data_IF_657836448749
#
_entry.id   IF_657836448749
#
_cell.length_a   1.000
_cell.length_b   1.000
_cell.length_c   1.000
_cell.angle_alpha   90.00
_cell.angle_beta   90.00
_cell.angle_gamma   90.00
#
_symmetry.space_group_name_H-M   'P 1'
#
loop_
_entity.id
_entity.type
_entity.pdbx_description
1 polymer ?
#
# COMPACT_ATOMS: atom_id res chain seq x y z
N UNK A 1 -0.71 3.23 -9.67
CA UNK A 1 0.80 3.27 -10.21
C UNK A 1 1.10 2.75 -11.44
N UNK A 2 -0.23 1.85 -12.33
CA UNK A 2 0.87 1.85 -14.07
C UNK A 2 0.63 3.03 -14.58
N UNK A 3 -0.18 4.18 -14.41
CA UNK A 3 -0.15 5.23 -14.79
C UNK A 3 0.87 5.74 -14.59
N UNK A 4 1.44 6.11 -13.23
CA UNK A 4 3.05 6.19 -13.07
C UNK A 4 4.47 5.57 -13.88
N UNK A 5 3.91 4.44 -13.81
CA UNK A 5 4.74 3.77 -14.74
C UNK A 5 5.08 3.64 -16.26
N UNK A 6 4.00 3.80 -17.11
CA UNK A 6 3.85 4.13 -18.04
C UNK A 6 3.84 6.05 -17.93
N UNK A 7 3.90 6.89 -17.64
CA UNK A 7 4.68 8.20 -17.27
C UNK A 7 6.10 7.96 -17.59
N UNK A 8 6.74 7.68 -16.48
CA UNK A 8 8.26 6.51 -15.99
C UNK A 8 8.61 6.04 -18.01
N UNK A 9 8.27 5.74 -18.27
CA UNK A 9 8.43 4.59 -19.84
C UNK A 9 8.26 6.00 -21.21
N UNK A 10 7.34 6.76 -20.30
CA UNK A 10 7.21 7.71 -21.94
C UNK A 10 6.06 6.89 -22.11
N UNK A 11 4.94 6.17 -21.98
CA UNK A 11 4.25 5.27 -22.79
C UNK A 11 2.42 6.17 -22.20
N UNK A 12 1.71 6.28 -23.15
CA UNK A 12 0.57 6.54 -22.84
C UNK A 12 -0.41 5.63 -21.74
N UNK A 13 -0.76 6.18 -20.62
CA UNK A 13 -1.49 5.27 -19.77
C UNK A 13 -2.54 4.41 -19.90
N UNK A 14 -3.35 4.52 -20.82
CA UNK A 14 -4.23 3.92 -21.63
C UNK A 14 -3.15 2.96 -22.21
N UNK A 15 -2.50 2.83 -22.85
CA UNK A 15 -1.50 1.58 -23.81
C UNK A 15 -1.60 0.25 -23.16
N UNK A 16 -1.06 1.05 -21.35
CA UNK A 16 -0.19 -0.17 -20.49
C UNK A 16 -0.83 -0.89 -20.34
N UNK A 17 -1.17 -2.35 -19.89
CA UNK A 17 -1.46 -2.98 -19.45
C UNK A 17 -0.47 -4.11 -18.09
N UNK A 18 -1.02 -4.25 -17.16
CA UNK A 18 0.07 -4.95 -15.94
C UNK A 18 -0.83 -5.96 -15.53
N UNK A 19 0.06 -6.98 -14.70
CA UNK A 19 -0.19 -7.82 -13.47
C UNK A 19 0.56 -7.67 -12.11
N UNK A 20 -0.16 -8.12 -11.40
CA UNK A 20 0.51 -7.09 -9.82
C UNK A 20 -0.58 -8.58 -8.92
N UNK A 21 0.05 -8.70 -7.61
CA UNK A 21 -0.86 -9.80 -6.61
C UNK A 21 -0.02 -9.34 -5.62
N UNK A 22 -0.65 -9.49 -4.01
CA UNK A 22 -0.16 -8.93 -3.12
C UNK A 22 -0.88 -9.44 -2.17
N UNK A 23 -0.71 -7.80 -1.01
CA UNK A 23 -1.42 -7.92 0.40
C UNK A 23 -1.95 -6.35 -0.12
N UNK A 24 -3.14 -5.79 0.18
CA UNK A 24 -2.95 -4.53 0.64
C UNK A 24 -1.72 -3.63 1.12
N UNK A 25 -1.39 -2.90 0.58
CA UNK A 25 0.03 -1.91 0.48
C UNK A 25 1.36 -2.66 0.55
N UNK A 26 1.20 -3.94 0.17
CA UNK A 26 2.15 -4.71 -0.54
C UNK A 26 2.19 -5.70 -1.76
N UNK A 27 1.22 -4.78 -2.74
CA UNK A 27 1.64 -5.79 -4.06
C UNK A 27 2.64 -5.47 -5.45
N UNK A 28 3.21 -6.37 -5.67
CA UNK A 28 3.78 -6.30 -6.49
C UNK A 28 3.18 -6.11 -8.38
N UNK A 29 4.20 -5.11 -9.38
CA UNK A 29 3.58 -5.25 -10.66
C UNK A 29 4.82 -6.46 -10.79
N UNK A 30 4.69 -7.39 -11.39
CA UNK A 30 5.57 -8.67 -11.89
C UNK A 30 5.32 -8.38 -13.43
N UNK A 31 4.17 -7.95 -13.94
CA UNK A 31 4.41 -7.73 -15.84
C UNK A 31 3.60 -6.99 -15.80
N UNK A 32 4.35 -5.97 -16.97
CA UNK A 32 4.63 -4.20 -17.39
C UNK A 32 4.32 -4.97 -18.69
N UNK A 33 3.38 -4.34 -19.64
CA UNK A 33 3.32 -4.36 -20.96
C UNK A 33 2.77 -3.37 -21.65
N UNK A 34 3.47 -2.81 -22.52
CA UNK A 34 3.08 -1.29 -23.39
C UNK A 34 3.08 -2.52 -25.03
N UNK A 35 1.61 -1.83 -25.20
CA UNK A 35 0.83 -2.77 -26.70
C UNK A 35 0.97 -3.72 -26.62
N UNK A 36 0.99 -4.64 -25.67
CA UNK A 36 1.17 -6.30 -25.47
C UNK A 36 2.70 -6.55 -25.31
N UNK A 37 3.96 -5.79 -25.39
CA UNK A 37 5.19 -5.98 -25.41
C UNK A 37 5.57 -5.84 -24.22
N UNK A 38 6.56 -6.51 -23.34
CA UNK A 38 7.24 -6.33 -22.53
C UNK A 38 7.82 -4.93 -22.15
N UNK A 39 7.33 -4.12 -21.38
CA UNK A 39 7.79 -2.62 -21.38
C UNK A 39 8.65 -3.06 -19.84
N UNK A 40 9.06 -3.67 -19.27
CA UNK A 40 10.54 -3.40 -18.45
C UNK A 40 11.51 -3.51 -18.88
N UNK A 41 11.77 -3.99 -20.07
CA UNK A 41 13.46 -3.20 -20.40
C UNK A 41 13.86 -2.09 -20.86
N UNK A 42 12.36 -1.44 -21.16
CA UNK A 42 12.32 0.56 -20.82
C UNK A 42 12.64 0.59 -19.73
N UNK A 43 11.94 0.44 -18.67
CA UNK A 43 11.97 0.97 -17.20
C UNK A 43 13.58 0.79 -16.86
N UNK A 44 13.74 -0.15 -17.22
CA UNK A 44 15.23 -0.59 -16.84
C UNK A 44 16.24 0.42 -17.88
N UNK A 45 16.34 0.58 -19.13
CA UNK A 45 17.24 2.04 -19.73
C UNK A 45 16.54 2.68 -19.10
N UNK A 46 15.22 3.77 -18.70
CA UNK A 46 15.16 4.99 -17.91
C UNK A 46 15.80 4.89 -16.65
N UNK A 47 15.62 3.69 -15.73
CA UNK A 47 16.38 3.81 -14.61
C UNK A 47 18.41 3.89 -14.59
N UNK A 48 18.06 3.06 -15.30
CA UNK A 48 20.24 3.47 -15.86
C UNK A 48 20.03 4.63 -15.41
N UNK A 49 20.01 5.65 -16.94
CA UNK A 49 19.53 6.90 -17.07
C UNK A 49 19.84 7.39 -15.87
N UNK A 50 18.48 7.79 -15.32
CA UNK A 50 18.09 8.34 -14.00
C UNK A 50 19.11 8.12 -12.97
N UNK A 51 20.26 7.08 -12.57
CA UNK A 51 21.15 6.53 -11.66
C UNK A 51 22.50 7.33 -11.83
N UNK A 52 22.58 7.74 -13.37
CA UNK A 52 23.72 8.81 -13.46
C UNK A 52 23.39 10.08 -13.14
N UNK A 53 22.39 10.49 -12.75
CA UNK A 53 21.99 11.91 -12.40
C UNK A 53 22.28 11.89 -10.98
N UNK A 54 22.58 13.18 -9.95
CA UNK A 54 23.13 13.21 -8.52
C UNK A 54 21.69 12.37 -7.82
N UNK A 55 21.66 12.16 -7.23
CA UNK A 55 20.57 11.92 -5.67
C UNK A 55 20.08 13.40 -5.35
N UNK A 56 19.03 13.83 -5.80
CA UNK A 56 18.25 14.53 -5.23
C UNK A 56 17.34 13.92 -3.83
N UNK A 57 18.14 14.25 -2.66
CA UNK A 57 17.39 14.16 -1.35
C UNK A 57 16.34 14.94 -0.96
N UNK A 58 15.88 16.16 -2.16
CA UNK A 58 14.90 17.11 -1.85
C UNK A 58 13.66 16.75 -2.05
N UNK A 59 13.38 15.51 -3.28
CA UNK A 59 12.60 14.72 -3.76
C UNK A 59 12.11 13.97 -2.96
N UNK A 60 12.70 13.11 -1.86
CA UNK A 60 12.17 12.34 -0.91
C UNK A 60 11.10 13.44 0.29
N UNK A 61 10.38 12.66 -0.11
CA UNK A 61 8.67 13.25 0.25
C UNK A 61 8.99 13.60 1.67
N UNK A 62 8.65 15.17 2.58
CA UNK A 62 8.67 14.83 3.71
C UNK A 62 7.40 14.43 4.34
N UNK A 63 6.06 14.39 3.29
CA UNK A 63 4.79 14.16 3.59
C UNK A 63 4.14 13.22 2.96
N UNK A 64 2.52 12.96 2.71
CA UNK A 64 2.23 12.25 1.55
C UNK A 64 2.25 13.83 0.79
N UNK A 65 2.14 12.94 -0.40
CA UNK A 65 1.68 14.01 -1.77
C UNK A 65 0.12 14.25 -1.12
N UNK A 66 0.03 15.41 -1.43
CA UNK A 66 -1.14 16.31 -0.89
C UNK A 66 -2.22 15.53 -1.72
N UNK A 67 -2.98 14.55 -0.61
CA UNK A 67 -4.51 13.80 -1.79
C UNK A 67 -5.16 14.87 -3.12
N UNK A 68 -4.74 16.33 -3.11
CA UNK A 68 -5.26 17.31 -4.26
C UNK A 68 -3.94 16.86 -4.73
N UNK A 69 -4.48 16.75 -6.61
CA UNK A 69 -3.42 16.93 -7.20
C UNK A 69 -2.75 17.94 -7.52
N UNK A 70 -1.01 18.10 -7.30
CA UNK A 70 -0.30 19.29 -7.89
C UNK A 70 -0.27 19.07 -8.86
N UNK A 71 -0.72 20.64 -9.27
CA UNK A 71 -0.70 20.99 -10.56
C UNK A 71 0.84 21.09 -11.35
N UNK A 72 1.24 20.01 -11.53
CA UNK A 72 2.51 20.12 -11.99
C UNK A 72 2.79 18.13 -12.92
N UNK A 73 3.18 18.76 -14.47
CA UNK A 73 3.83 17.72 -15.26
C UNK A 73 5.15 17.31 -14.63
N UNK A 74 5.39 16.75 -13.45
CA UNK A 74 6.67 16.74 -13.13
C UNK A 74 6.38 14.69 -13.67
N UNK A 75 7.14 14.49 -14.64
CA UNK A 75 7.56 12.90 -14.65
C UNK A 75 7.59 12.19 -13.49
N UNK A 76 7.71 11.15 -13.43
CA UNK A 76 7.59 10.52 -11.82
C UNK A 76 8.96 9.80 -12.34
N UNK A 77 9.90 10.54 -10.72
CA UNK A 77 11.98 10.43 -11.22
C UNK A 77 11.93 9.05 -9.98
N UNK A 78 12.64 8.90 -10.68
CA UNK A 78 13.22 7.10 -9.71
C UNK A 78 14.11 7.57 -8.18
N UNK A 79 14.23 9.42 -8.16
CA UNK A 79 15.20 9.12 -7.11
C UNK A 79 13.36 9.77 -6.22
N UNK A 80 12.31 9.91 -6.65
CA UNK A 80 11.45 10.02 -5.51
C UNK A 80 10.97 8.68 -4.53
N UNK A 81 11.14 7.27 -5.43
CA UNK A 81 10.83 6.16 -4.95
C UNK A 81 12.30 5.15 -4.37
N UNK A 82 13.30 5.42 -4.09
CA UNK A 82 14.60 4.86 -4.62
C UNK A 82 14.65 3.24 -4.26
N UNK A 83 13.95 3.00 -3.13
CA UNK A 83 13.56 1.81 -2.22
C UNK A 83 12.91 0.83 -3.28
N UNK A 84 11.62 1.17 -3.72
CA UNK A 84 10.38 0.75 -4.66
C UNK A 84 11.82 0.21 -5.79
N UNK A 85 11.83 1.17 -6.07
CA UNK A 85 13.05 0.95 -7.32
C UNK A 85 14.42 -0.05 -7.08
N UNK A 86 14.62 -0.39 -5.91
CA UNK A 86 15.54 -1.40 -5.55
C UNK A 86 15.22 -2.68 -4.98
N UNK A 87 13.83 -2.64 -5.01
CA UNK A 87 12.89 -3.78 -4.92
C UNK A 87 13.19 -4.42 -6.44
N UNK A 88 12.76 -3.37 -7.08
CA UNK A 88 12.61 -3.50 -8.85
C UNK A 88 13.76 -4.34 -9.37
N UNK A 89 15.20 -3.60 -9.43
CA UNK A 89 15.82 -4.42 -9.35
C UNK A 89 16.54 -5.90 -8.86
N UNK A 90 16.29 -5.81 -8.13
CA UNK A 90 16.42 -7.12 -6.62
C UNK A 90 15.22 -8.40 -7.75
N UNK A 91 14.26 -8.01 -7.81
CA UNK A 91 13.36 -8.60 -7.67
C UNK A 91 12.79 -8.93 -9.08
N UNK A 92 12.91 -8.27 -10.39
CA UNK A 92 12.10 -8.01 -11.44
C UNK A 92 10.81 -7.56 -10.96
N UNK A 93 10.42 -6.72 -9.96
CA UNK A 93 8.75 -6.29 -9.79
C UNK A 93 8.77 -5.20 -9.08
N UNK A 94 8.00 -4.08 -9.25
CA UNK A 94 7.67 -2.91 -8.73
C UNK A 94 6.62 -3.10 -7.49
N UNK A 95 6.85 -2.27 -6.36
CA UNK A 95 5.58 -2.68 -5.37
C UNK A 95 4.55 -1.58 -5.94
N UNK A 96 3.28 -2.04 -6.19
CA UNK A 96 2.37 -0.99 -6.50
C UNK A 96 1.80 0.39 -5.36
N UNK A 97 2.96 0.65 -4.26
CA UNK A 97 2.13 1.49 -3.42
C UNK A 97 3.86 2.12 -3.51
N UNK A 98 4.69 2.31 -4.02
CA UNK A 98 5.46 3.45 -3.83
C UNK A 98 6.36 3.29 -2.49
N UNK A 99 7.39 3.61 -1.98
CA UNK A 99 8.22 3.97 -0.31
C UNK A 99 7.54 4.24 0.26
N UNK A 100 6.52 5.05 0.40
CA UNK A 100 5.75 5.46 1.63
C UNK A 100 5.16 4.21 2.37
N UNK A 101 4.63 3.43 1.70
CA UNK A 101 3.97 2.21 1.90
C UNK A 101 4.61 1.02 2.04
N UNK A 102 5.21 0.91 1.16
CA UNK A 102 6.49 -0.52 1.02
C UNK A 102 7.52 -0.25 2.15
N UNK A 103 7.86 0.51 2.37
CA UNK A 103 8.77 0.45 3.55
C UNK A 103 8.32 0.36 4.57
N UNK A 104 7.17 -0.09 5.40
CA UNK A 104 6.77 -0.30 6.44
C UNK A 104 6.51 -2.04 6.31
N UNK A 105 6.75 -2.51 5.31
CA UNK A 105 6.34 -4.05 5.26
C UNK A 105 8.45 -4.63 5.14
N UNK A 106 9.09 -4.11 5.62
CA UNK A 106 10.74 -4.26 5.32
C UNK A 106 11.00 -3.51 6.49
N UNK A 107 11.18 -3.62 7.16
CA UNK A 107 11.54 -2.58 8.95
C UNK A 107 12.78 -3.28 9.08
N UNK A 108 13.67 -4.32 8.84
CA UNK A 108 14.98 -4.86 8.65
C UNK A 108 15.99 -4.13 7.53
N UNK A 109 15.90 -3.24 6.45
CA UNK A 109 16.25 -2.55 5.80
C UNK A 109 16.58 -1.35 6.35
N UNK A 110 15.66 -0.65 7.05
CA UNK A 110 15.67 0.49 7.54
C UNK A 110 15.80 0.75 9.28
N UNK A 111 17.42 0.35 9.33
CA UNK A 111 17.60 0.21 11.36
C UNK A 111 17.43 1.60 11.42
N UNK A 112 16.51 1.47 12.84
CA UNK A 112 16.74 2.46 13.45
C UNK A 112 15.58 3.70 12.60
N UNK A 113 15.20 3.49 11.33
CA UNK A 113 14.32 4.35 10.55
C UNK A 113 15.11 4.96 9.94
N UNK A 114 16.32 5.20 9.39
CA UNK A 114 17.55 5.81 8.64
C UNK A 114 16.79 5.30 7.00
N UNK A 115 16.38 6.21 6.42
CA UNK A 115 16.53 6.27 5.25
C UNK A 115 16.53 7.25 4.15
N UNK A 116 17.96 6.39 3.26
CA UNK A 116 18.44 8.40 2.54
C UNK A 116 18.95 9.56 2.87
N UNK A 117 19.43 9.16 4.18
CA UNK A 117 19.63 10.92 4.59
C UNK A 117 18.62 11.30 5.51
N UNK A 118 17.21 11.08 6.17
CA UNK A 118 15.66 11.52 6.69
C UNK A 118 15.79 9.78 7.35
N UNK A 119 14.63 9.85 8.20
CA UNK A 119 14.31 9.12 9.23
C UNK A 119 12.90 8.94 8.51
N UNK A 120 12.00 8.17 8.57
CA UNK A 120 10.89 7.41 8.42
C UNK A 120 9.89 8.15 9.37
N UNK A 121 8.66 8.25 9.57
CA UNK A 121 7.61 8.73 10.49
C UNK A 121 7.67 9.63 10.94
N UNK A 122 9.51 10.90 10.59
CA UNK A 122 10.14 12.24 11.39
C UNK A 122 9.88 12.91 10.09
N UNK A 123 10.99 12.77 9.02
CA UNK A 123 11.12 14.13 8.23
C UNK A 123 11.14 13.17 6.46
N UNK A 124 10.72 11.78 6.92
CA UNK A 124 10.57 11.24 5.35
C UNK A 124 8.98 10.74 6.12
N UNK A 125 8.00 10.83 5.50
CA UNK A 125 6.63 10.39 5.42
C UNK A 125 6.26 10.77 7.42
N UNK A 126 6.23 11.96 7.48
CA UNK A 126 6.08 12.36 8.69
C UNK A 126 4.58 12.07 9.46
N UNK A 127 4.66 11.75 10.54
CA UNK A 127 3.14 11.36 11.48
C UNK A 127 2.69 12.45 11.98
N UNK A 128 3.56 13.51 12.39
CA UNK A 128 2.98 14.70 12.74
C UNK A 128 2.95 15.66 11.84
N UNK A 129 3.39 15.54 10.68
CA UNK A 129 2.75 16.67 9.49
C UNK A 129 1.44 15.84 8.66
N UNK A 130 1.34 14.50 8.57
CA UNK A 130 0.09 14.10 8.25
C UNK A 130 -1.46 14.47 9.23
N UNK A 131 -1.10 14.06 10.65
CA UNK A 131 -2.01 14.34 11.65
C UNK A 131 -2.57 16.03 11.23
N UNK A 132 -1.60 17.12 11.25
CA UNK A 132 -1.44 18.76 11.00
C UNK A 132 -2.56 18.49 9.96
N UNK A 133 -2.15 18.16 9.27
CA UNK A 133 -2.91 18.12 7.16
C UNK A 133 -4.19 17.60 7.88
N UNK A 134 -4.55 16.54 8.06
CA UNK A 134 -5.82 16.21 8.35
C UNK A 134 -6.97 17.13 8.99
N UNK A 135 -6.22 17.40 10.13
CA UNK A 135 -6.46 18.59 11.38
C UNK A 135 -7.31 19.41 10.15
N UNK A 136 -6.17 20.01 9.69
CA UNK A 136 -6.47 21.01 8.46
C UNK A 136 -7.29 21.02 7.67
N UNK A 137 -7.59 20.19 7.12
CA UNK A 137 -8.68 19.59 6.00
C UNK A 137 -10.05 19.63 7.04
N UNK A 138 -9.63 19.23 7.81
CA UNK A 138 -11.58 18.79 8.54
C UNK A 138 -11.94 19.88 8.57
N UNK A 139 -10.57 21.06 9.56
CA UNK A 139 -11.31 22.46 9.86
C UNK A 139 -11.82 23.44 8.40
N UNK A 140 -10.88 23.26 7.46
CA UNK A 140 -11.26 23.45 5.97
C UNK A 140 -12.46 23.04 5.74
N UNK A 141 -12.79 21.47 5.56
CA UNK A 141 -14.17 21.50 5.07
C UNK A 141 -15.59 21.93 6.35
N UNK A 142 -15.08 22.33 7.57
CA UNK A 142 -16.17 22.82 8.48
C UNK A 142 -16.10 24.14 7.52
N UNK A 143 -15.20 24.66 7.81
CA UNK A 143 -15.48 25.98 7.52
C UNK A 143 -16.33 26.42 6.41
N UNK A 144 -15.93 25.50 5.49
CA UNK A 144 -16.71 25.90 3.62
C UNK A 144 -18.26 25.65 4.13
N UNK A 145 -18.38 24.36 5.20
CA UNK A 145 -20.44 23.73 5.54
C UNK A 145 -20.93 24.82 6.02
N UNK A 146 -19.78 25.90 7.00
CA UNK A 146 -20.39 26.96 7.79
C UNK A 146 -20.44 28.13 7.14
N UNK A 147 -20.27 28.02 5.63
CA UNK A 147 -20.16 29.29 5.02
C UNK A 147 -18.85 30.60 5.07
N UNK A 148 -17.81 30.22 6.10
CA UNK A 148 -17.16 31.26 6.64
C UNK A 148 -15.76 30.55 5.80
N UNK A 149 -15.33 30.03 4.54
CA UNK A 149 -15.11 30.27 3.32
C UNK A 149 -15.19 29.95 2.15
N UNK A 150 -14.98 30.27 1.07
CA UNK A 150 -15.39 29.84 -0.06
C UNK A 150 -15.68 28.33 -0.53
N UNK A 151 -16.31 27.58 -1.16
CA UNK A 151 -15.98 26.69 -1.67
C UNK A 151 -14.77 26.26 -2.22
N UNK A 152 -13.76 25.12 -2.14
CA UNK A 152 -12.34 25.07 -2.91
C UNK A 152 -13.32 24.39 -4.03
N UNK A 153 -12.92 25.43 -5.57
CA UNK A 153 -13.56 24.61 -6.80
C UNK A 153 -12.74 23.24 -7.19
N UNK A 154 -11.86 22.78 -6.67
CA UNK A 154 -11.53 21.55 -7.02
C UNK A 154 -12.64 20.33 -6.55
N UNK A 155 -12.98 20.58 -6.01
CA UNK A 155 -14.45 19.41 -5.91
C UNK A 155 -15.07 19.46 -6.98
N UNK A 156 -14.83 20.08 -8.32
CA UNK A 156 -15.88 19.60 -9.06
C UNK A 156 -14.67 19.51 -10.38
N UNK A 157 -13.61 19.12 -9.77
CA UNK A 157 -12.52 18.82 -10.67
C UNK A 157 -12.20 16.71 -10.17
N UNK A 158 -12.17 15.99 -11.67
CA UNK A 158 -12.43 14.68 -10.88
C UNK A 158 -10.81 14.63 -10.40
N UNK A 159 -10.81 14.36 -9.12
CA UNK A 159 -9.47 13.85 -8.60
C UNK A 159 -9.27 12.31 -8.84
N UNK A 160 -8.01 11.95 -9.24
CA UNK A 160 -7.39 10.82 -9.52
C UNK A 160 -7.75 9.95 -8.18
N UNK A 161 -8.42 9.24 -7.59
CA UNK A 161 -8.15 8.28 -6.58
C UNK A 161 -9.28 7.54 -5.98
N UNK A 162 -9.17 6.63 -5.21
CA UNK A 162 -9.80 5.26 -5.24
C UNK A 162 -10.88 5.32 -4.58
N UNK A 163 -11.72 6.54 -4.21
CA UNK A 163 -12.97 7.18 -4.35
C UNK A 163 -14.17 7.08 -5.50
N UNK A 164 -13.58 6.70 -6.19
CA UNK A 164 -14.11 6.80 -7.70
C UNK A 164 -14.71 5.40 -8.56
N UNK A 165 -13.37 4.93 -8.02
CA UNK A 165 -13.21 3.32 -8.39
C UNK A 165 -14.75 2.90 -7.63
N UNK A 166 -15.41 2.99 -6.34
CA UNK A 166 -16.60 2.27 -6.25
C UNK A 166 -17.73 2.30 -6.78
N UNK A 167 -18.02 3.76 -7.24
CA UNK A 167 -19.02 3.91 -8.30
C UNK A 167 -18.79 3.37 -9.80
N UNK A 168 -17.51 2.85 -9.84
CA UNK A 168 -17.17 2.69 -11.43
C UNK A 168 -17.00 1.34 -11.29
N UNK A 169 -16.95 0.02 -9.92
CA UNK A 169 -17.03 -1.12 -10.18
C UNK A 169 -18.80 -1.29 -10.09
N UNK A 170 -19.51 -0.30 -9.23
CA UNK A 170 -20.94 -0.27 -9.17
C UNK A 170 -21.54 -0.18 -10.40
N UNK A 171 -20.86 0.68 -11.08
CA UNK A 171 -21.24 0.74 -12.25
C UNK A 171 -21.56 -0.21 -13.71
N UNK A 172 -19.89 -1.02 -13.64
CA UNK A 172 -19.81 -1.98 -13.94
C UNK A 172 -20.92 -3.27 -13.83
N UNK A 173 -21.40 -3.74 -12.54
CA UNK A 173 -21.81 -5.01 -11.77
C UNK A 173 -23.24 -4.29 -12.72
N UNK A 174 -23.83 -3.10 -11.99
CA UNK A 174 -25.37 -2.73 -12.71
C UNK A 174 -25.28 -2.90 -14.31
N UNK A 175 -24.62 -2.55 -15.03
CA UNK A 175 -24.13 -2.24 -16.81
C UNK A 175 -23.69 -3.35 -17.25
N UNK A 176 -23.34 -4.29 -16.41
CA UNK A 176 -22.44 -5.67 -16.66
C UNK A 176 -21.45 -5.21 -18.06
N UNK A 177 -20.55 -4.18 -17.43
CA UNK A 177 -19.72 -3.76 -18.29
C UNK A 177 -18.20 -4.71 -18.49
N UNK A 178 -18.00 -5.48 -17.69
CA UNK A 178 -17.44 -6.73 -17.04
C UNK A 178 -15.37 -5.63 -16.83
N UNK A 179 -15.65 -4.94 -16.37
CA UNK A 179 -14.45 -4.21 -16.35
C UNK A 179 -13.53 -4.45 -15.36
N UNK A 180 -11.93 -4.28 -15.64
CA UNK A 180 -10.99 -5.13 -14.47
C UNK A 180 -10.85 -3.58 -13.78
N UNK A 181 -10.32 -4.69 -12.04
CA UNK A 181 -9.80 -3.36 -10.96
C UNK A 181 -8.78 -3.85 -10.63
N UNK A 182 -8.62 -2.88 -9.56
CA UNK A 182 -7.88 -3.93 -8.57
C UNK A 182 -8.78 -3.88 -7.05
N UNK A 183 -8.95 -5.47 -6.68
CA UNK A 183 -9.65 -5.45 -5.54
C UNK A 183 -9.37 -6.46 -4.19
N UNK A 184 -9.29 -6.24 -2.99
CA UNK A 184 -9.05 -7.53 -2.21
C UNK A 184 -9.96 -7.95 -2.22
N UNK A 185 -9.69 -9.68 -2.09
CA UNK A 185 -10.20 -10.40 -2.41
C UNK A 185 -9.96 -11.69 -1.77
N UNK A 186 -10.68 -13.17 -1.56
CA UNK A 186 -10.42 -14.21 -0.73
C UNK A 186 -9.45 -14.73 -2.03
N UNK A 187 -8.08 -15.53 -1.66
CA UNK A 187 -7.45 -16.17 -3.10
C UNK A 187 -8.19 -17.43 -3.45
N UNK A 188 -8.72 -18.06 -2.89
CA UNK A 188 -9.30 -19.23 -3.25
C UNK A 188 -8.57 -19.92 -4.48
N UNK A 189 -7.26 -19.91 -4.88
CA UNK A 189 -6.30 -20.61 -5.84
C UNK A 189 -6.15 -19.64 -7.25
N UNK A 190 -6.90 -18.44 -7.14
CA UNK A 190 -6.62 -17.30 -7.90
C UNK A 190 -4.54 -17.12 -7.80
N UNK A 191 -4.23 -17.37 -6.68
CA UNK A 191 -2.13 -17.38 -7.08
C UNK A 191 -1.84 -18.77 -6.46
N UNK A 192 -1.76 -19.84 -6.92
CA UNK A 192 -1.71 -21.06 -6.53
C UNK A 192 -0.46 -21.24 -5.25
N UNK A 193 0.74 -20.42 -5.39
CA UNK A 193 1.82 -20.31 -4.52
C UNK A 193 1.45 -19.60 -2.98
N UNK A 194 0.43 -18.63 -3.23
CA UNK A 194 0.11 -18.20 -1.97
C UNK A 194 -1.47 -18.97 -0.91
N UNK A 195 -1.11 -18.58 0.32
CA UNK A 195 -1.92 -19.62 1.01
C UNK A 195 -3.40 -19.73 0.13
N UNK A 196 -4.64 -20.42 0.14
CA UNK A 196 -5.82 -20.64 -0.26
C UNK A 196 -6.70 -19.78 0.61
N UNK A 197 -6.50 -19.54 1.38
CA UNK A 197 -7.49 -18.87 2.57
C UNK A 197 -7.00 -17.27 2.64
N UNK A 198 -5.63 -16.95 1.87
CA UNK A 198 -5.68 -15.54 1.99
C UNK A 198 -6.44 -14.15 1.31
N UNK A 199 -5.89 -13.28 1.98
CA UNK A 199 -6.85 -11.78 1.31
C UNK A 199 -5.79 -11.51 0.71
N UNK A 200 -6.24 -11.21 -0.91
CA UNK A 200 -5.19 -11.04 -1.73
C UNK A 200 -5.50 -9.53 -2.75
N UNK A 201 -4.48 -8.67 -2.48
CA UNK A 201 -4.74 -7.14 -3.82
C UNK A 201 -4.45 -8.15 -4.83
N UNK A 202 -5.31 -8.13 -6.00
CA UNK A 202 -5.16 -8.30 -7.52
C UNK A 202 -6.47 -8.24 -8.59
N UNK A 203 -6.07 -8.19 -9.73
CA UNK A 203 -6.99 -7.85 -10.80
C UNK A 203 -7.88 -8.96 -10.73
N UNK A 204 -9.24 -7.93 -10.54
CA UNK A 204 -10.78 -8.57 -10.70
C UNK A 204 -11.48 -7.90 -11.68
N UNK A 205 -12.21 -8.85 -12.57
CA UNK A 205 -13.52 -8.34 -13.24
C UNK A 205 -14.36 -8.03 -12.43
N UNK A 206 -15.26 -6.85 -12.50
CA UNK A 206 -16.71 -6.54 -12.18
C UNK A 206 -18.14 -7.05 -13.49
N UNK A 207 -18.48 -7.92 -13.08
CA UNK A 207 -19.32 -8.76 -13.50
C UNK A 207 -21.17 -8.74 -12.92
N UNK A 208 -22.14 -8.86 -13.59
CA UNK A 208 -23.51 -8.79 -12.81
C UNK A 208 -23.57 -9.36 -12.03
N UNK A 209 -22.53 -10.25 -11.85
CA UNK A 209 -22.87 -11.05 -10.57
C UNK A 209 -21.88 -10.64 -8.62
N UNK A 210 -20.91 -9.98 -9.42
CA UNK A 210 -19.47 -9.55 -8.31
C UNK A 210 -18.38 -9.39 -9.21
N UNK A 211 -17.47 -9.55 -8.41
CA UNK A 211 -16.01 -9.61 -8.37
C UNK A 211 -15.74 -11.21 -8.73
N UNK A 212 -14.98 -11.20 -9.74
CA UNK A 212 -14.21 -12.50 -9.70
C UNK A 212 -12.96 -11.88 -10.38
N UNK A 213 -11.89 -12.91 -9.09
CA UNK A 213 -10.22 -12.77 -9.06
C UNK A 213 -9.55 -13.11 -10.50
N UNK A 214 -9.31 -12.77 -10.96
CA UNK A 214 -8.35 -13.66 -12.03
C UNK A 214 -7.47 -14.56 -11.47
N UNK A 215 -7.81 -15.37 -12.37
CA UNK A 215 -6.29 -16.35 -12.23
C UNK A 215 -5.22 -16.13 -12.81
N UNK A 216 -4.15 -16.39 -11.75
CA UNK A 216 -2.36 -15.78 -11.94
C UNK A 216 -1.59 -16.56 -11.93
N UNK A 217 -1.36 -18.09 -12.63
CA UNK A 217 -0.75 -19.29 -12.01
C UNK A 217 1.10 -18.75 -12.07
N UNK A 218 1.30 -17.51 -12.80
CA UNK A 218 2.65 -17.57 -12.47
C UNK A 218 3.36 -16.59 -12.00
N UNK A 219 2.44 -16.60 -10.51
CA UNK A 219 3.20 -15.44 -9.77
C UNK A 219 4.42 -15.79 -8.83
N UNK A 220 5.76 -14.77 -9.61
CA UNK A 220 6.96 -15.48 -8.34
C UNK A 220 7.20 -15.83 -7.59
N UNK A 221 8.00 -16.84 -7.41
CA UNK A 221 7.94 -17.36 -6.05
C UNK A 221 8.56 -16.85 -4.87
N UNK A 222 9.55 -15.69 -5.46
CA UNK A 222 10.19 -14.73 -4.74
C UNK A 222 9.01 -14.17 -3.90
N UNK A 223 8.88 -13.35 -4.61
CA UNK A 223 7.52 -12.70 -3.92
C UNK A 223 6.02 -13.40 -3.60
N UNK A 224 5.96 -14.30 -3.87
CA UNK A 224 5.28 -15.44 -2.63
C UNK A 224 5.49 -15.44 -1.53
N UNK A 225 7.20 -15.72 -1.43
CA UNK A 225 7.13 -15.75 -0.04
C UNK A 225 7.37 -14.31 0.69
N UNK A 226 7.82 -13.28 0.45
CA UNK A 226 7.26 -12.05 0.48
C UNK A 226 6.63 -11.84 1.01
N UNK A 227 5.29 -12.14 0.38
CA UNK A 227 3.98 -12.06 0.70
C UNK A 227 3.10 -12.82 2.11
N UNK A 228 4.18 -14.43 1.62
CA UNK A 228 3.54 -15.36 2.54
C UNK A 228 4.14 -14.68 4.28
N UNK A 229 5.22 -14.38 4.07
CA UNK A 229 5.53 -14.05 5.34
C UNK A 229 4.96 -12.97 6.27
N UNK A 230 4.29 -12.07 5.37
CA UNK A 230 3.60 -10.98 5.86
C UNK A 230 1.86 -11.58 6.43
N UNK A 231 1.28 -12.21 5.63
CA UNK A 231 -0.06 -13.35 5.83
C UNK A 231 0.69 -14.00 6.91
N UNK A 232 1.88 -14.13 7.34
CA UNK A 232 2.08 -15.04 8.53
C UNK A 232 1.94 -14.03 10.23
N UNK A 233 2.39 -12.94 9.45
CA UNK A 233 2.09 -11.75 11.14
C UNK A 233 0.72 -11.65 11.27
N UNK A 234 0.07 -11.42 9.84
CA UNK A 234 -1.85 -11.03 10.24
C UNK A 234 -2.10 -11.64 10.21
N UNK A 235 -2.46 -13.15 10.42
CA UNK A 235 -2.55 -14.53 11.04
C UNK A 235 -2.55 -14.61 12.37
N UNK A 236 -1.57 -14.16 13.29
CA UNK A 236 -1.02 -14.15 14.33
C UNK A 236 -1.98 -13.41 15.07
N UNK A 237 -1.98 -11.97 14.23
CA UNK A 237 -2.63 -10.79 15.04
C UNK A 237 -4.18 -10.81 15.10
N UNK A 238 -4.77 -11.90 13.62
CA UNK A 238 -6.24 -11.75 13.38
C UNK A 238 -6.79 -12.86 15.05
N UNK A 239 -5.99 -13.89 15.24
CA UNK A 239 -6.16 -15.09 16.22
C UNK A 239 -5.77 -14.46 17.71
N UNK A 240 -4.79 -13.68 17.51
CA UNK A 240 -4.61 -12.60 19.01
C UNK A 240 -5.91 -11.79 19.65
N UNK A 241 -6.55 -11.26 18.31
CA UNK A 241 -7.65 -10.35 18.61
C UNK A 241 -8.79 -11.00 19.20
N UNK A 242 -9.44 -12.29 18.20
CA UNK A 242 -10.14 -12.72 18.23
C UNK A 242 -10.06 -13.88 19.18
N UNK A 243 -9.14 -14.01 20.20
CA UNK A 243 -9.19 -14.67 21.51
C UNK A 243 -8.51 -13.83 22.80
N UNK A 244 -8.41 -12.72 22.44
CA UNK A 244 -7.75 -11.95 23.68
C UNK A 244 -6.44 -12.40 24.11
N UNK A 245 -5.52 -13.30 23.18
CA UNK A 245 -3.87 -13.77 23.99
C UNK A 245 -3.31 -12.81 23.24
N UNK A 246 -2.58 -12.42 24.94
CA UNK A 246 -1.74 -11.45 24.58
C UNK A 246 -0.47 -12.03 24.38
N UNK A 247 -0.27 -13.42 24.38
CA UNK A 247 1.19 -14.48 23.99
C UNK A 247 1.09 -14.10 22.58
N UNK A 248 0.22 -14.42 22.00
CA UNK A 248 0.22 -14.30 20.13
C UNK A 248 0.45 -12.62 19.57
N UNK A 249 -0.21 -12.01 20.57
CA UNK A 249 0.15 -10.51 20.30
C UNK A 249 1.46 -10.08 20.25
N UNK A 250 2.34 -11.38 20.94
CA UNK A 250 3.77 -10.34 20.92
C UNK A 250 4.38 -11.39 20.24
N UNK A 251 4.13 -12.33 19.49
CA UNK A 251 4.24 -13.36 18.32
C UNK A 251 4.25 -12.67 17.32
N UNK A 252 2.87 -12.23 16.92
CA UNK A 252 2.74 -10.97 15.99
C UNK A 252 3.27 -9.75 15.57
N UNK A 253 3.85 -8.98 16.85
CA UNK A 253 4.37 -8.12 16.57
C UNK A 253 5.77 -8.39 16.46
N UNK A 254 6.19 -9.66 16.75
CA UNK A 254 7.90 -10.27 16.52
C UNK A 254 7.98 -10.34 15.02
N UNK A 255 6.81 -11.20 14.46
CA UNK A 255 6.50 -11.65 13.23
C UNK A 255 6.47 -10.89 11.82
N UNK A 256 6.10 -9.55 12.57
CA UNK A 256 5.66 -8.29 11.53
C UNK A 256 7.22 -7.59 11.56
N UNK A 257 8.20 -7.95 12.50
CA UNK A 257 9.61 -7.29 12.48
C UNK A 257 9.88 -5.84 13.03
N UNK A 258 8.86 -5.33 13.03
CA UNK A 258 9.46 -4.00 12.86
C UNK A 258 10.17 -3.57 14.73
N UNK A 259 9.77 -4.91 15.54
CA UNK A 259 9.85 -5.06 16.71
C UNK A 259 10.97 -6.49 17.13
N UNK A 260 12.70 -6.52 17.33
CA UNK A 260 12.99 -8.04 17.27
C UNK A 260 13.50 -8.11 18.77
N UNK A 261 13.26 -7.31 20.02
CA UNK A 261 13.57 -7.76 21.29
C UNK A 261 11.86 -8.20 21.84
N UNK A 262 12.22 -9.44 22.22
CA UNK A 262 10.81 -9.95 22.63
C UNK A 262 9.89 -9.26 24.26
N UNK A 263 11.03 -8.91 25.07
CA UNK A 263 10.50 -7.84 26.11
C UNK A 263 10.16 -6.71 25.60
N UNK A 264 10.81 -6.01 25.02
CA UNK A 264 10.14 -5.11 23.91
C UNK A 264 8.92 -5.15 23.14
N UNK A 265 8.89 -6.45 22.61
CA UNK A 265 7.71 -6.27 21.97
C UNK A 265 6.34 -6.11 23.08
N UNK A 266 6.56 -6.95 24.17
CA UNK A 266 6.34 -7.31 25.22
C UNK A 266 5.30 -6.26 26.00
N UNK A 267 6.21 -5.50 26.22
CA UNK A 267 6.05 -4.07 26.85
C UNK A 267 5.01 -3.25 26.16
N UNK A 268 5.53 -3.17 25.05
CA UNK A 268 4.96 -2.50 24.48
C UNK A 268 3.43 -2.61 23.72
N UNK A 269 3.31 -4.20 23.64
CA UNK A 269 1.70 -4.47 23.65
C UNK A 269 1.12 -4.17 24.82
N UNK A 270 1.61 -4.73 26.13
CA UNK A 270 1.08 -4.41 27.14
C UNK A 270 0.35 -2.81 27.23
N UNK A 271 1.08 -1.63 26.82
CA UNK A 271 1.23 -0.37 26.65
C UNK A 271 -0.30 -0.39 25.52
N UNK A 272 0.34 -0.49 24.39
CA UNK A 272 -0.68 -0.65 23.12
C UNK A 272 -2.53 -1.63 23.95
N UNK A 273 -2.09 -2.20 24.83
CA UNK A 273 -3.98 -3.03 24.85
C UNK A 273 -3.87 -1.69 26.09
N UNK A 274 -3.47 -1.08 26.50
CA UNK A 274 -3.89 -0.49 27.91
C UNK A 274 -4.54 0.94 27.50
N UNK A 275 -3.81 1.15 26.44
CA UNK A 275 -4.44 2.80 25.58
C UNK A 275 -6.01 2.50 25.39
N UNK A 276 -5.86 1.30 24.59
CA UNK A 276 -6.97 0.88 23.83
C UNK A 276 -8.42 -0.12 24.78
N UNK A 277 -8.23 -0.28 25.84
CA UNK A 277 -8.70 -1.06 26.87
C UNK A 277 -10.19 -1.22 26.64
N UNK A 278 -10.70 0.24 26.55
CA UNK A 278 -11.89 0.09 26.25
C UNK A 278 -13.28 -0.27 25.12
N UNK A 279 -11.76 -0.03 24.04
CA UNK A 279 -12.07 -0.83 22.20
C UNK A 279 -12.21 -2.58 22.55
N UNK A 280 -10.95 -3.23 23.52
CA UNK A 280 -10.52 -4.87 23.00
C UNK A 280 -10.68 -5.31 24.40
N UNK A 281 -12.13 -5.74 24.75
CA UNK A 281 -12.99 -6.48 25.66
C UNK A 281 -12.19 -7.84 26.22
N UNK A 282 -12.06 -8.25 24.71
CA UNK A 282 -11.69 -9.59 24.87
C UNK A 282 -10.36 -9.96 25.52
N UNK A 283 -9.58 -8.71 25.27
CA UNK A 283 -7.83 -9.26 25.66
C UNK A 283 -8.28 -8.75 27.63
N UNK A 284 -9.52 -8.42 28.00
CA UNK A 284 -9.75 -8.02 29.92
C UNK A 284 -10.72 -8.33 29.98
N UNK A 285 -11.16 -9.85 30.37
CA UNK A 285 -12.65 -11.00 30.37
C UNK A 285 -12.74 -10.28 31.75
N UNK A 286 -13.91 -10.30 32.31
CA UNK A 286 -14.53 -9.68 33.70
C UNK A 286 -14.06 -10.99 34.38
N UNK A 287 -13.88 -10.35 35.83
CA UNK A 287 -13.30 -11.63 36.56
C UNK A 287 -15.10 -12.86 36.69
N UNK A 288 -16.06 -12.23 36.30
CA UNK A 288 -17.42 -12.81 36.70
C UNK A 288 -17.67 -14.21 35.53
N UNK A 289 -16.98 -14.00 34.79
CA UNK A 289 -17.20 -14.96 33.41
C UNK A 289 -16.28 -16.27 33.61
N UNK A 290 -16.07 -16.61 34.45
CA UNK A 290 -15.63 -18.39 35.07
C UNK A 290 -16.23 -18.58 35.65
#
# INVERSE_FOLDING_TARGET
MERQLAEFIGAPAGEVTSLFAGLNHLAFIFDLRWRGRDAWPLARARLAEERELPFDHQSLKERFPEMRPLPQKSASKAADNPFSWSLFEAYGAYPAVNDRHVSEFFPERFPQGHYYGKRLGVDAFSFEGTIAEGDRIYADMRAQALGKQPLDERIFERAPGEHEKLLEILHSVEYDERRIFSAILPNQGAIPNLPYDSILELPAVATATGLRALHIPDFPDPLAAIITRKIAAIRLTVEAALTGNRKLLVEALLADGAVTDPEIARQMGEELLAAHRDYLPDFFPSSDAV
#
